data_IF_890841306431
#
_entry.id   IF_890841306431
#
_cell.length_a   1.000
_cell.length_b   1.000
_cell.length_c   1.000
_cell.angle_alpha   90.00
_cell.angle_beta   90.00
_cell.angle_gamma   90.00
#
_symmetry.space_group_name_H-M   'P 1'
#
loop_
_entity.id
_entity.type
_entity.pdbx_description
1 polymer ?
#
# COMPACT_ATOMS: atom_id res chain seq x y z
N UNK A 1 -2.05 16.00 1.04
CA UNK A 1 -3.13 15.62 -0.22
C UNK A 1 -3.45 14.43 0.26
N UNK A 2 -4.68 14.50 0.79
CA UNK A 2 -5.72 13.43 1.07
C UNK A 2 -6.13 12.24 0.03
N UNK A 3 -5.20 11.12 0.32
CA UNK A 3 -5.51 10.34 -0.95
C UNK A 3 -6.32 9.46 -0.73
N UNK A 4 -7.54 9.67 -1.37
CA UNK A 4 -9.00 9.03 -1.55
C UNK A 4 -9.16 7.77 -2.61
N UNK A 5 -9.47 7.14 -2.32
CA UNK A 5 -9.51 5.60 -3.55
C UNK A 5 -11.27 5.03 -3.46
N UNK A 6 -11.59 5.50 -4.56
CA UNK A 6 -13.16 4.64 -4.72
C UNK A 6 -13.04 3.24 -4.85
N UNK A 7 -13.61 1.90 -3.68
CA UNK A 7 -14.02 0.60 -3.89
C UNK A 7 -15.23 -0.04 -3.56
N UNK A 8 -15.32 -0.86 -4.44
CA UNK A 8 -16.72 -1.63 -5.11
C UNK A 8 -16.81 -2.68 -4.18
N UNK A 9 -17.48 -3.51 -3.95
CA UNK A 9 -17.95 -5.00 -3.38
C UNK A 9 -17.64 -5.40 -4.64
N UNK A 10 -16.96 -6.97 -4.47
CA UNK A 10 -16.44 -7.63 -5.39
C UNK A 10 -17.31 -9.20 -4.93
N UNK A 11 -17.99 -9.17 -5.83
CA UNK A 11 -18.70 -10.35 -5.89
C UNK A 11 -18.25 -11.64 -7.02
N UNK A 12 -16.91 -11.40 -7.52
CA UNK A 12 -16.10 -12.56 -8.44
C UNK A 12 -14.77 -13.02 -7.83
N UNK A 13 -14.88 -14.11 -7.61
CA UNK A 13 -14.06 -14.71 -6.08
C UNK A 13 -13.03 -16.02 -7.11
N UNK A 14 -12.35 -16.73 -6.64
CA UNK A 14 -11.34 -17.40 -7.72
C UNK A 14 -10.59 -17.42 -8.52
N UNK A 15 -10.52 -18.57 -9.32
CA UNK A 15 -9.88 -18.08 -10.67
C UNK A 15 -10.58 -17.23 -11.96
N UNK A 16 -11.86 -16.85 -11.63
CA UNK A 16 -12.43 -15.73 -12.19
C UNK A 16 -11.68 -14.63 -12.51
N UNK A 17 -11.50 -14.24 -11.05
CA UNK A 17 -10.79 -12.98 -11.19
C UNK A 17 -9.86 -12.62 -12.31
N UNK A 18 -9.06 -13.86 -12.88
CA UNK A 18 -8.62 -12.42 -14.11
C UNK A 18 -9.22 -12.19 -14.88
N UNK A 19 -10.03 -12.66 -15.05
CA UNK A 19 -11.12 -11.73 -15.84
C UNK A 19 -11.14 -10.28 -15.64
N UNK A 20 -11.18 -10.04 -14.08
CA UNK A 20 -11.00 -8.27 -13.58
C UNK A 20 -10.07 -7.99 -13.71
N UNK A 21 -9.43 -8.49 -13.98
CA UNK A 21 -7.94 -7.86 -14.00
C UNK A 21 -7.49 -7.45 -15.56
N UNK A 22 -7.67 -8.27 -16.74
CA UNK A 22 -8.00 -7.76 -17.92
C UNK A 22 -8.88 -6.94 -18.30
N UNK A 23 -9.77 -6.63 -17.31
CA UNK A 23 -10.68 -5.58 -17.53
C UNK A 23 -10.13 -4.04 -16.84
N UNK A 24 -8.92 -4.21 -16.24
CA UNK A 24 -8.27 -3.36 -15.38
C UNK A 24 -8.76 -3.04 -14.33
N UNK A 25 -9.19 -4.05 -13.66
CA UNK A 25 -10.09 -3.64 -12.07
C UNK A 25 -9.29 -5.00 -11.56
N UNK A 26 -8.41 -4.20 -10.22
CA UNK A 26 -7.86 -4.86 -9.49
C UNK A 26 -8.58 -5.15 -8.21
N UNK A 27 -8.41 -6.61 -7.57
CA UNK A 27 -8.70 -6.81 -6.85
C UNK A 27 -8.30 -6.50 -5.04
N UNK A 28 -9.24 -6.02 -4.59
CA UNK A 28 -8.30 -5.75 -2.95
C UNK A 28 -8.55 -6.52 -1.95
N UNK A 29 -8.33 -6.33 -0.88
CA UNK A 29 -8.71 -6.96 0.23
C UNK A 29 -8.75 -6.08 1.23
N UNK A 30 -9.98 -5.55 2.19
CA UNK A 30 -9.76 -4.67 3.62
C UNK A 30 -9.61 -5.99 4.69
N UNK A 31 -8.98 -5.53 5.68
CA UNK A 31 -9.46 -6.12 7.27
C UNK A 31 -8.69 -5.68 8.15
N UNK A 32 -8.92 -6.17 9.82
CA UNK A 32 -8.61 -4.99 10.50
C UNK A 32 -8.92 -5.48 11.55
N UNK A 33 -8.33 -5.25 12.84
CA UNK A 33 -8.42 -5.63 14.15
C UNK A 33 -9.97 -5.31 14.46
N UNK A 34 -10.53 -4.18 14.55
CA UNK A 34 -12.65 -4.04 14.63
C UNK A 34 -13.20 -4.11 13.50
N UNK A 35 -12.20 -4.59 12.31
CA UNK A 35 -13.26 -4.82 11.38
C UNK A 35 -13.43 -6.10 10.39
N UNK A 36 -15.04 -6.28 9.99
CA UNK A 36 -14.71 -7.46 9.54
C UNK A 36 -13.37 -7.88 8.20
N UNK A 37 -13.20 -8.57 7.49
CA UNK A 37 -12.66 -9.15 6.59
C UNK A 37 -14.10 -8.80 5.14
N UNK A 38 -13.03 -7.83 4.26
CA UNK A 38 -13.76 -7.36 3.44
C UNK A 38 -13.48 -7.84 1.72
N UNK A 39 -14.10 -8.41 0.95
CA UNK A 39 -13.36 -8.62 -0.71
C UNK A 39 -14.00 -7.48 -1.63
N UNK A 40 -12.91 -7.03 -1.81
CA UNK A 40 -13.33 -5.36 -2.95
C UNK A 40 -12.43 -5.79 -3.76
N UNK A 41 -12.75 -4.47 -4.93
CA UNK A 41 -12.37 -4.28 -6.11
C UNK A 41 -11.88 -2.90 -6.19
N UNK A 42 -11.21 -2.67 -7.05
CA UNK A 42 -10.71 -0.99 -7.94
C UNK A 42 -10.47 -0.71 -9.06
N UNK A 43 -10.45 0.28 -10.06
CA UNK A 43 -9.83 0.46 -11.06
C UNK A 43 -8.19 0.67 -10.60
N UNK A 44 -7.56 -0.57 -11.75
CA UNK A 44 -5.94 -0.46 -11.54
C UNK A 44 -5.71 1.26 -11.51
N UNK A 45 -5.83 2.40 -12.68
CA UNK A 45 -5.28 3.20 -12.90
C UNK A 45 -5.61 4.14 -11.73
N UNK A 46 -6.54 4.17 -10.70
CA UNK A 46 -7.05 5.09 -9.59
C UNK A 46 -6.33 4.51 -8.73
N UNK A 47 -6.08 3.28 -8.42
CA UNK A 47 -5.25 2.55 -7.28
C UNK A 47 -3.68 2.83 -7.76
N UNK A 48 -3.52 3.00 -8.79
CA UNK A 48 -2.30 3.47 -8.99
C UNK A 48 -1.33 4.84 -8.91
N UNK A 49 -2.51 5.62 -8.99
CA UNK A 49 -2.41 7.26 -8.88
C UNK A 49 -2.85 7.52 -7.56
N UNK A 50 -3.20 6.48 -6.59
CA UNK A 50 -2.92 7.03 -5.14
C UNK A 50 -2.05 6.22 -4.48
N UNK A 51 -1.65 4.91 -4.77
CA UNK A 51 -0.78 4.54 -3.91
C UNK A 51 0.61 4.88 -4.56
N UNK A 52 1.00 5.84 -5.78
CA UNK A 52 1.83 6.53 -6.06
C UNK A 52 2.19 8.20 -5.24
N UNK A 53 0.70 8.61 -5.07
CA UNK A 53 0.79 9.78 -4.54
C UNK A 53 1.31 9.76 -2.73
N UNK A 54 0.32 8.47 -1.57
CA UNK A 54 0.56 8.06 -0.77
C UNK A 54 1.70 7.83 -0.55
N UNK A 55 2.61 7.07 -1.40
CA UNK A 55 3.49 5.74 -1.02
C UNK A 55 3.34 4.74 -0.17
N UNK A 56 4.22 3.76 0.71
CA UNK A 56 4.21 3.04 0.92
C UNK A 56 3.65 2.89 2.53
N UNK A 57 4.27 4.38 3.20
CA UNK A 57 3.84 4.42 4.93
C UNK A 57 2.89 5.41 4.94
N UNK A 58 1.65 5.79 4.30
CA UNK A 58 0.95 7.11 4.53
C UNK A 58 -0.31 6.19 4.37
N UNK A 59 -1.28 6.82 5.52
CA UNK A 59 -2.98 6.85 4.92
C UNK A 59 -3.36 6.49 4.04
N UNK A 60 -4.32 6.08 3.18
CA UNK A 60 -5.10 6.11 2.33
C UNK A 60 -6.71 5.85 2.89
N UNK A 61 -7.62 6.90 2.38
CA UNK A 61 -8.77 6.71 2.76
C UNK A 61 -9.99 6.44 1.53
N UNK A 62 -10.55 5.08 1.72
CA UNK A 62 -10.83 4.23 1.11
C UNK A 62 -12.59 4.47 1.38
N UNK A 63 -13.36 4.84 0.28
CA UNK A 63 -14.88 5.13 0.30
C UNK A 63 -15.69 3.55 -0.72
N UNK A 64 -16.48 3.32 -0.18
CA UNK A 64 -17.33 2.47 -0.71
C UNK A 64 -18.53 2.62 -1.11
N UNK A 65 -18.67 4.16 -1.46
CA UNK A 65 -20.19 4.90 -1.46
C UNK A 65 -21.15 4.96 0.09
N UNK A 66 -20.93 4.62 0.43
CA UNK A 66 -21.51 4.80 1.85
C UNK A 66 -20.81 5.31 3.32
N UNK A 67 -19.50 4.81 3.27
CA UNK A 67 -18.62 4.87 4.49
C UNK A 67 -17.27 5.27 3.82
N UNK A 68 -16.43 6.08 4.48
CA UNK A 68 -15.27 6.34 4.49
C UNK A 68 -14.30 5.59 6.20
N UNK A 69 -13.19 4.73 5.23
CA UNK A 69 -12.42 4.14 6.50
C UNK A 69 -10.92 4.40 5.48
N UNK A 70 -10.16 4.58 6.87
CA UNK A 70 -8.76 4.57 6.94
C UNK A 70 -8.51 3.41 7.14
N UNK A 71 -7.15 3.15 5.86
CA UNK A 71 -6.28 2.10 5.82
C UNK A 71 -4.98 2.40 5.25
N UNK A 72 -4.43 1.31 5.47
CA UNK A 72 -2.61 1.58 5.16
C UNK A 72 -2.54 0.22 4.01
N UNK A 73 -1.54 0.68 2.98
CA UNK A 73 -1.54 -0.35 2.03
C UNK A 73 -0.89 -1.15 2.47
N UNK A 74 -0.34 -2.64 3.20
CA UNK A 74 0.14 -3.47 3.56
C UNK A 74 0.97 -4.30 2.71
N UNK A 75 0.29 -4.77 1.76
CA UNK A 75 0.96 -5.69 0.87
C UNK A 75 0.22 -5.51 -0.60
N UNK A 76 1.58 -4.97 -1.49
CA UNK A 76 1.07 -4.85 -2.89
C UNK A 76 1.80 -5.87 -3.77
N UNK A 77 0.84 -6.97 -4.07
CA UNK A 77 1.21 -7.69 -4.97
C UNK A 77 1.52 -7.60 -6.23
N UNK A 78 2.81 -7.65 -6.69
CA UNK A 78 2.65 -7.40 -8.35
C UNK A 78 3.30 -8.72 -9.37
N UNK A 79 2.82 -8.54 -10.80
CA UNK A 79 3.53 -9.65 -11.62
C UNK A 79 4.69 -9.75 -11.75
N UNK A 80 5.30 -10.86 -11.49
CA UNK A 80 6.71 -10.87 -11.73
C UNK A 80 7.17 -10.37 -13.43
N UNK A 81 6.58 -10.45 -14.19
CA UNK A 81 7.45 -10.25 -15.33
C UNK A 81 6.66 -9.23 -15.92
N UNK A 82 4.78 -8.63 -15.70
CA UNK A 82 4.71 -7.31 -15.87
C UNK A 82 4.75 -6.37 -15.21
N UNK A 83 5.40 -6.26 -13.98
CA UNK A 83 5.58 -5.02 -12.76
C UNK A 83 3.64 -4.83 -12.67
N UNK A 84 2.58 -5.77 -13.09
CA UNK A 84 1.25 -5.06 -12.65
C UNK A 84 0.81 -5.21 -11.62
N UNK A 85 -0.29 -4.48 -10.79
CA UNK A 85 -0.29 -4.48 -9.46
C UNK A 85 -1.32 -5.77 -9.75
N UNK A 86 -1.30 -7.07 -9.06
CA UNK A 86 -2.27 -8.21 -9.16
C UNK A 86 -3.73 -7.84 -8.14
N UNK A 87 -2.98 -7.74 -6.86
CA UNK A 87 -3.48 -7.73 -5.66
C UNK A 87 -2.95 -6.44 -4.47
N UNK A 88 -4.30 -5.88 -3.86
CA UNK A 88 -3.73 -5.13 -2.60
C UNK A 88 -4.65 -5.42 -1.40
N UNK A 89 -3.26 -5.71 -0.20
CA UNK A 89 -3.87 -5.57 0.92
C UNK A 89 -4.10 -4.55 1.88
N UNK A 90 -5.27 -3.99 2.39
CA UNK A 90 -5.59 -2.42 2.66
C UNK A 90 -5.79 -2.95 4.52
N UNK A 91 -4.95 -2.59 5.20
CA UNK A 91 -5.15 -3.09 6.94
C UNK A 91 -6.32 -1.80 7.48
N UNK A 92 -6.82 -1.69 8.11
CA UNK A 92 -8.26 -0.52 8.64
C UNK A 92 -7.77 -0.69 9.19
N UNK A 93 -7.53 0.98 9.93
CA UNK A 93 -6.93 1.22 11.43
C UNK A 93 -8.18 2.36 12.10
N UNK A 94 -8.06 1.98 12.94
CA UNK A 94 -8.78 2.79 14.31
C UNK A 94 -7.86 3.99 14.75
N UNK A 95 -8.23 5.30 14.80
CA UNK A 95 -7.45 6.65 15.38
C UNK A 95 -7.03 5.89 16.71
N UNK A 96 -6.80 5.16 17.54
CA UNK A 96 -6.33 4.61 18.49
C UNK A 96 -5.37 3.73 18.60
N UNK A 97 -5.14 2.69 17.08
CA UNK A 97 -4.53 1.72 16.90
C UNK A 97 -3.12 2.28 16.71
N UNK A 98 -2.27 1.15 17.32
CA UNK A 98 -0.45 1.04 17.68
C UNK A 98 -0.39 0.41 15.95
N UNK A 99 -0.26 1.01 14.64
CA UNK A 99 0.42 0.07 13.29
C UNK A 99 1.86 0.22 13.27
N UNK A 100 1.95 -0.89 12.98
CA UNK A 100 3.64 -1.47 12.67
C UNK A 100 3.63 -0.99 11.07
N UNK A 101 4.80 -0.14 10.80
CA UNK A 101 4.66 -0.02 9.38
C UNK A 101 6.40 0.13 8.93
N UNK A 102 6.42 0.02 7.90
CA UNK A 102 7.77 -0.16 7.22
C UNK A 102 7.90 1.07 6.21
N UNK A 103 9.02 2.02 7.03
CA UNK A 103 9.47 3.45 6.34
C UNK A 103 10.79 3.05 6.18
N UNK A 104 10.99 3.52 4.78
CA UNK A 104 11.71 3.74 3.99
C UNK A 104 12.92 4.12 4.80
N UNK A 105 14.67 3.81 4.64
CA UNK A 105 15.43 4.61 5.42
C UNK A 105 16.22 5.50 4.11
N UNK A 106 16.19 7.18 4.15
CA UNK A 106 16.59 8.00 3.12
C UNK A 106 18.31 8.39 4.27
N UNK A 107 19.24 8.32 3.73
CA UNK A 107 20.67 8.30 4.06
C UNK A 107 20.92 9.82 3.64
N UNK A 108 21.30 10.61 4.26
CA UNK A 108 21.67 12.28 3.83
C UNK A 108 23.41 11.99 3.93
N UNK A 109 23.71 12.98 3.10
CA UNK A 109 25.42 12.91 3.22
C UNK A 109 26.08 12.26 2.48
N UNK A 110 27.15 12.37 2.27
CA UNK A 110 28.00 11.19 1.65
C UNK A 110 29.27 11.25 2.13
N UNK A 111 29.81 10.14 2.56
CA UNK A 111 31.01 9.64 2.94
C UNK A 111 32.23 9.65 2.37
N UNK A 112 33.17 10.49 3.35
CA UNK A 112 34.35 10.61 2.45
C UNK A 112 35.02 9.63 2.01
N UNK A 113 34.82 8.66 2.53
CA UNK A 113 35.37 7.19 1.99
C UNK A 113 34.99 6.85 0.16
N UNK A 114 33.18 7.36 -0.03
CA UNK A 114 32.88 6.93 -1.14
C UNK A 114 33.44 8.56 -2.14
N UNK A 115 33.80 9.53 -1.73
CA UNK A 115 33.71 10.90 -2.42
C UNK A 115 35.57 10.83 -2.50
N UNK A 116 36.29 10.52 -2.16
CA UNK A 116 38.01 10.50 -1.90
C UNK A 116 38.34 9.62 -1.84
N UNK A 117 38.02 8.12 -1.44
CA UNK A 117 38.59 6.86 -1.63
C UNK A 117 38.17 5.55 -2.24
N UNK A 118 37.25 5.93 -3.21
CA UNK A 118 36.40 5.33 -4.35
C UNK A 118 35.85 4.32 -3.77
N UNK A 119 35.10 4.40 -2.09
CA UNK A 119 34.59 3.39 -1.48
C UNK A 119 33.29 3.02 -2.03
N UNK A 120 32.58 1.82 -1.55
CA UNK A 120 31.22 1.90 -1.91
C UNK A 120 29.98 1.70 -1.03
N UNK A 121 29.67 2.52 -0.67
CA UNK A 121 28.27 2.37 -0.04
C UNK A 121 27.45 1.01 0.05
N UNK A 122 27.08 -0.04 1.06
CA UNK A 122 26.33 -0.58 0.64
C UNK A 122 25.15 -0.27 1.44
N UNK A 123 24.07 -0.36 0.95
CA UNK A 123 23.01 -0.02 2.66
C UNK A 123 22.00 -2.05 2.28
N UNK A 124 22.49 -2.59 3.34
CA UNK A 124 21.88 -3.69 3.92
C UNK A 124 20.51 -3.57 4.04
N UNK A 125 20.00 -2.69 4.78
CA UNK A 125 18.66 -2.68 5.69
C UNK A 125 17.88 -1.18 5.20
N UNK A 126 16.86 -1.69 4.27
CA UNK A 126 16.16 -0.73 3.09
C UNK A 126 15.26 0.07 3.86
N UNK A 127 14.62 -0.78 4.49
CA UNK A 127 13.37 -0.38 5.22
C UNK A 127 13.46 -0.19 7.08
N UNK A 128 13.30 0.51 7.51
CA UNK A 128 12.91 -0.10 9.18
C UNK A 128 11.57 0.01 9.70
N UNK A 129 11.09 -1.14 10.19
CA UNK A 129 9.84 -1.08 10.67
C UNK A 129 9.38 -0.51 12.13
N UNK A 130 8.36 0.55 12.26
CA UNK A 130 8.39 1.70 12.87
C UNK A 130 6.70 1.29 13.49
N UNK A 131 6.55 1.10 15.38
CA UNK A 131 5.28 0.80 15.69
C UNK A 131 4.81 2.56 16.17
N UNK A 132 3.93 3.20 15.81
CA UNK A 132 3.32 4.12 16.27
C UNK A 132 1.90 4.57 15.91
N UNK A 133 1.24 5.13 17.24
CA UNK A 133 -0.08 5.66 16.89
C UNK A 133 -0.15 6.49 15.16
N UNK A 134 -1.52 6.27 14.77
CA UNK A 134 -1.50 6.94 14.08
C UNK A 134 -1.98 8.43 13.83
N UNK A 135 -0.91 9.28 13.13
CA UNK A 135 -1.75 10.71 12.95
C UNK A 135 -2.59 11.09 11.81
N UNK A 136 -3.59 11.17 12.24
CA UNK A 136 -4.55 11.57 11.31
C UNK A 136 -4.84 12.85 11.46
#
# INVERSE_FOLDING_TARGET
MDAVLQIQERTIEGKKVKNLRNQGITPIHLYGSEFDSASMQVKMSELIAVLNLAGFSSPITLNDGKNNVIAFAREVQRHPLTEQIIHVDFQIVGKDDQVEVEVPVNLTGESPAVKNLGGVLIKLMETIRISSKVNV
#
